data_IF_492422963171
#
_entry.id   IF_492422963171
#
_cell.length_a   1.000
_cell.length_b   1.000
_cell.length_c   1.000
_cell.angle_alpha   90.00
_cell.angle_beta   90.00
_cell.angle_gamma   90.00
#
_symmetry.space_group_name_H-M   'P 1'
#
loop_
_entity.id
_entity.type
_entity.pdbx_description
1 polymer ?
#
# COMPACT_ATOMS: atom_id res chain seq x y z
N UNK A 1 -38.91 -27.31 -22.45
CA UNK A 1 -37.88 -27.60 -21.29
C UNK A 1 -36.90 -27.67 -22.10
N UNK A 2 -35.63 -26.69 -22.06
CA UNK A 2 -35.40 -26.47 -20.55
C UNK A 2 -34.12 -25.22 -20.78
N UNK A 3 -34.55 -24.11 -20.97
CA UNK A 3 -33.63 -23.21 -21.05
C UNK A 3 -32.65 -23.08 -19.69
N UNK A 4 -31.31 -23.87 -20.08
CA UNK A 4 -29.70 -23.53 -19.23
C UNK A 4 -29.23 -22.24 -19.33
N UNK A 5 -29.63 -21.45 -18.13
CA UNK A 5 -28.81 -20.43 -17.63
C UNK A 5 -28.03 -20.87 -17.22
N UNK A 6 -26.86 -20.93 -17.91
CA UNK A 6 -25.35 -20.28 -17.04
C UNK A 6 -24.97 -19.17 -16.22
N UNK A 7 -25.55 -19.27 -15.44
CA UNK A 7 -24.83 -18.76 -14.53
C UNK A 7 -23.36 -18.58 -14.19
N UNK A 8 -22.55 -17.69 -15.22
CA UNK A 8 -21.05 -17.06 -14.73
C UNK A 8 -21.09 -16.55 -13.44
N UNK A 9 -21.16 -17.58 -12.55
CA UNK A 9 -20.89 -16.90 -11.54
C UNK A 9 -19.42 -15.99 -11.86
N UNK A 10 -19.03 -15.36 -11.66
CA UNK A 10 -17.14 -14.88 -11.66
C UNK A 10 -16.48 -15.38 -10.74
N UNK A 11 -16.42 -16.64 -10.91
CA UNK A 11 -15.44 -17.11 -9.54
C UNK A 11 -13.86 -16.49 -9.66
N UNK A 12 -13.54 -16.11 -8.93
CA UNK A 12 -11.68 -16.07 -9.22
C UNK A 12 -11.27 -14.41 -9.12
N UNK A 13 -12.00 -13.24 -8.36
CA UNK A 13 -10.74 -12.01 -8.29
C UNK A 13 -10.35 -12.50 -6.69
N UNK A 14 -9.98 -13.75 -6.37
CA UNK A 14 -9.56 -14.34 -5.07
C UNK A 14 -8.13 -13.75 -5.25
N UNK A 15 -7.60 -12.93 -3.84
CA UNK A 15 -5.68 -13.32 -3.70
C UNK A 15 -5.66 -14.68 -3.09
N UNK A 16 -4.29 -15.33 -3.44
CA UNK A 16 -4.16 -16.37 -2.56
C UNK A 16 -3.42 -15.92 -0.94
N UNK A 17 -3.78 -16.24 -0.22
CA UNK A 17 -3.05 -16.00 1.35
C UNK A 17 -1.94 -16.44 1.49
N UNK A 18 -1.13 -15.71 2.42
CA UNK A 18 -0.09 -16.04 2.57
C UNK A 18 0.96 -14.57 2.63
N UNK A 19 2.18 -15.00 2.86
CA UNK A 19 3.06 -14.38 2.68
C UNK A 19 3.95 -13.99 0.95
N UNK A 20 4.29 -12.39 1.11
CA UNK A 20 4.77 -12.40 -0.18
C UNK A 20 6.28 -11.47 -0.14
N UNK A 21 7.38 -12.05 -0.52
CA UNK A 21 8.58 -11.63 -0.89
C UNK A 21 8.99 -10.83 -1.62
N UNK A 22 9.62 -9.98 -1.49
CA UNK A 22 10.30 -9.12 -2.76
C UNK A 22 11.24 -9.82 -3.93
N UNK A 23 11.03 -9.91 -5.20
CA UNK A 23 12.08 -9.97 -5.81
C UNK A 23 11.82 -8.97 -6.97
N UNK A 24 13.17 -8.94 -7.74
CA UNK A 24 13.62 -7.94 -8.88
C UNK A 24 12.36 -7.87 -10.08
N UNK A 25 12.25 -7.43 -10.52
CA UNK A 25 11.04 -7.64 -11.50
C UNK A 25 10.26 -5.74 -11.28
N UNK A 26 10.01 -5.76 -12.89
CA UNK A 26 9.18 -4.65 -13.53
C UNK A 26 7.73 -5.53 -13.70
N UNK A 27 6.53 -4.94 -13.07
CA UNK A 27 5.64 -5.20 -13.54
C UNK A 27 5.13 -6.74 -13.18
N UNK A 28 5.93 -6.90 -12.23
CA UNK A 28 5.95 -8.72 -11.96
C UNK A 28 6.64 -9.58 -12.67
N UNK A 29 6.97 -8.98 -13.80
CA UNK A 29 8.13 -9.73 -15.13
C UNK A 29 9.00 -9.56 -14.48
N UNK A 30 10.08 -10.99 -13.84
CA UNK A 30 11.59 -10.88 -13.55
C UNK A 30 12.62 -10.18 -14.21
N UNK A 31 13.76 -9.36 -13.44
CA UNK A 31 14.68 -8.51 -14.16
C UNK A 31 15.51 -9.29 -13.57
N UNK A 32 17.25 -8.98 -13.82
CA UNK A 32 18.18 -9.55 -13.47
C UNK A 32 18.37 -10.73 -13.35
N UNK A 33 19.17 -11.60 -12.31
CA UNK A 33 19.96 -12.54 -11.91
C UNK A 33 19.04 -13.59 -11.69
N UNK A 34 17.98 -14.94 -12.57
CA UNK A 34 17.24 -15.85 -12.47
C UNK A 34 17.27 -16.91 -11.69
N UNK A 35 18.87 -17.79 -10.86
CA UNK A 35 19.06 -18.46 -10.44
C UNK A 35 19.05 -18.31 -9.31
N UNK A 36 18.49 -19.11 -8.44
CA UNK A 36 18.01 -19.04 -6.49
C UNK A 36 19.55 -18.14 -6.19
N UNK A 37 20.49 -18.99 -6.41
CA UNK A 37 22.33 -18.27 -6.12
C UNK A 37 22.53 -16.84 -6.20
N UNK A 38 21.95 -16.65 -7.80
CA UNK A 38 22.41 -15.11 -7.65
C UNK A 38 21.58 -14.45 -8.05
N UNK A 39 20.30 -14.61 -7.87
CA UNK A 39 19.32 -13.79 -7.10
C UNK A 39 19.39 -13.72 -5.43
N UNK A 40 19.62 -14.45 -4.44
CA UNK A 40 19.46 -14.16 -3.22
C UNK A 40 20.33 -13.43 -2.70
N UNK A 41 22.06 -13.29 -3.79
CA UNK A 41 22.62 -12.07 -3.99
C UNK A 41 22.71 -10.70 -4.16
N UNK A 42 21.60 -10.71 -4.67
CA UNK A 42 21.59 -9.21 -5.11
C UNK A 42 20.22 -8.81 -4.74
N UNK A 43 18.90 -9.64 -4.22
CA UNK A 43 17.59 -9.42 -3.60
C UNK A 43 17.70 -9.15 -2.42
N UNK A 44 17.28 -7.83 -1.42
CA UNK A 44 17.17 -8.07 -0.32
C UNK A 44 16.12 -9.09 -0.01
N UNK A 45 16.18 -9.98 1.16
CA UNK A 45 14.98 -10.86 2.08
C UNK A 45 14.10 -9.54 2.37
N UNK A 46 13.23 -9.69 1.99
CA UNK A 46 12.50 -8.47 2.25
C UNK A 46 10.47 -8.88 1.96
N UNK A 47 10.26 -9.68 3.14
CA UNK A 47 9.05 -9.52 3.21
C UNK A 47 7.78 -7.96 3.06
N UNK A 48 7.16 -8.02 1.85
CA UNK A 48 6.90 -7.09 1.74
C UNK A 48 5.49 -6.97 2.16
N UNK A 49 4.37 -7.90 2.04
CA UNK A 49 3.25 -7.80 2.96
C UNK A 49 2.43 -9.23 2.70
N UNK A 50 1.41 -9.50 3.78
CA UNK A 50 0.87 -10.60 4.37
C UNK A 50 -0.58 -10.58 3.63
N UNK A 51 -1.20 -11.43 2.50
CA UNK A 51 -2.47 -11.72 2.56
C UNK A 51 -3.19 -12.43 3.51
N UNK A 52 -3.90 -12.40 4.46
CA UNK A 52 -4.43 -13.09 5.50
C UNK A 52 -6.41 -13.46 5.09
N UNK A 53 -6.80 -14.51 5.18
CA UNK A 53 -8.08 -14.81 5.04
C UNK A 53 -8.66 -14.32 5.69
N UNK A 54 -9.97 -13.67 5.99
CA UNK A 54 -10.85 -12.75 6.63
C UNK A 54 -12.61 -13.08 6.59
N UNK A 55 -12.81 -14.21 6.42
CA UNK A 55 -14.01 -15.15 6.28
C UNK A 55 -14.07 -15.70 4.87
N UNK A 56 -15.09 -16.28 4.23
CA UNK A 56 -15.56 -16.78 3.15
C UNK A 56 -14.63 -16.17 1.83
N UNK A 57 -15.12 -14.75 1.64
CA UNK A 57 -14.49 -13.88 0.67
C UNK A 57 -13.99 -12.70 0.77
N UNK A 58 -13.22 -12.65 2.22
CA UNK A 58 -13.04 -11.15 2.63
C UNK A 58 -11.68 -11.36 3.28
N UNK A 59 -10.64 -10.82 2.86
CA UNK A 59 -8.92 -10.37 3.05
C UNK A 59 -8.71 -9.47 3.53
N UNK A 60 -8.02 -9.31 4.41
CA UNK A 60 -6.66 -8.63 4.91
C UNK A 60 -5.48 -8.44 4.31
N UNK A 61 -4.74 -7.26 4.67
CA UNK A 61 -3.64 -6.84 4.26
C UNK A 61 -2.08 -6.74 4.99
N UNK A 62 -1.67 -7.20 5.57
CA UNK A 62 -0.38 -6.35 6.25
C UNK A 62 0.49 -6.34 6.03
N UNK A 63 0.60 -4.88 5.78
CA UNK A 63 2.11 -4.71 4.81
C UNK A 63 3.07 -4.57 5.85
N UNK A 64 4.34 -5.46 5.33
CA UNK A 64 5.75 -5.35 6.41
C UNK A 64 6.03 -3.43 6.71
N UNK A 65 5.52 -3.32 7.89
CA UNK A 65 6.04 -1.89 8.57
C UNK A 65 7.31 -2.00 8.80
N UNK A 66 7.99 -2.56 9.16
CA UNK A 66 9.17 -2.74 9.22
C UNK A 66 10.19 -2.43 8.00
N UNK A 67 9.65 -2.98 6.72
CA UNK A 67 10.47 -2.40 5.63
C UNK A 67 10.17 -0.82 5.65
N UNK A 68 9.39 -0.42 6.28
CA UNK A 68 9.36 1.25 6.37
C UNK A 68 10.51 1.46 7.08
N UNK A 69 11.56 1.49 7.17
CA UNK A 69 13.10 1.44 7.87
C UNK A 69 12.96 3.63 7.94
N UNK A 70 12.21 4.57 6.66
CA UNK A 70 12.21 5.48 7.24
C UNK A 70 11.32 6.10 8.08
N UNK A 71 10.79 5.29 9.19
CA UNK A 71 9.51 6.10 10.06
C UNK A 71 10.26 5.21 11.06
N UNK A 72 9.55 6.06 12.21
CA UNK A 72 10.04 6.17 13.40
C UNK A 72 8.86 4.96 13.93
N UNK A 73 9.11 4.21 15.36
CA UNK A 73 8.02 3.37 16.00
C UNK A 73 6.66 3.38 16.24
N UNK A 74 6.58 4.62 16.60
CA UNK A 74 4.97 5.07 16.64
C UNK A 74 4.35 5.23 15.90
N UNK A 75 5.10 5.75 14.18
CA UNK A 75 4.14 5.64 13.15
C UNK A 75 4.02 3.96 12.03
N UNK A 76 5.12 3.36 12.98
CA UNK A 76 4.85 1.76 12.13
C UNK A 76 3.71 1.01 13.35
N UNK A 77 3.93 1.45 14.16
CA UNK A 77 2.18 1.05 15.27
C UNK A 77 1.40 1.49 14.97
N UNK A 78 1.28 2.99 14.65
CA UNK A 78 -0.09 3.54 13.94
C UNK A 78 -0.30 2.65 12.42
N UNK A 79 0.09 2.27 11.61
CA UNK A 79 0.12 2.03 10.23
C UNK A 79 -0.40 0.77 10.79
N UNK A 80 0.09 -0.08 11.38
CA UNK A 80 -0.14 -1.75 11.73
C UNK A 80 -1.66 -1.95 12.29
N UNK A 81 -1.85 -0.58 13.36
CA UNK A 81 -3.00 -0.79 14.31
C UNK A 81 -4.25 -0.12 12.86
N UNK A 82 -4.35 0.45 11.92
CA UNK A 82 -5.41 0.63 11.43
C UNK A 82 -5.35 -0.31 9.88
N UNK A 83 -4.53 -1.28 10.10
CA UNK A 83 -4.51 -2.45 9.32
C UNK A 83 -5.75 -3.40 9.95
N UNK A 84 -5.82 -2.99 11.36
CA UNK A 84 -7.03 -3.84 11.92
C UNK A 84 -8.24 -3.49 11.31
N UNK A 85 -8.35 -2.39 10.72
CA UNK A 85 -9.54 -1.60 10.44
C UNK A 85 -10.15 -1.92 9.10
N UNK A 86 -9.87 -2.83 8.48
CA UNK A 86 -9.91 -2.64 6.71
C UNK A 86 -10.97 -3.07 6.01
N UNK A 87 -10.96 -2.09 4.90
CA UNK A 87 -12.43 -2.45 4.21
C UNK A 87 -11.77 -2.79 2.87
N UNK A 88 -12.31 -4.42 2.24
CA UNK A 88 -11.78 -4.84 0.63
C UNK A 88 -12.61 -5.06 0.26
N UNK A 89 -12.01 -4.28 -1.13
CA UNK A 89 -12.50 -4.29 -2.76
C UNK A 89 -12.05 -5.00 -3.53
N UNK A 90 -12.32 -5.89 -5.00
CA UNK A 90 -12.17 -6.17 -5.91
C UNK A 90 -12.10 -5.76 -6.84
N UNK A 91 -11.92 -5.13 -8.19
CA UNK A 91 -12.49 -5.12 -9.60
C UNK A 91 -11.39 -5.05 -10.87
N UNK A 92 -12.06 -5.24 -11.73
CA UNK A 92 -11.41 -4.87 -13.02
C UNK A 92 -10.32 -3.77 -13.00
N UNK A 93 -9.02 -3.25 -13.47
CA UNK A 93 -8.32 -2.51 -13.28
C UNK A 93 -9.10 -1.23 -14.23
N UNK A 94 -9.00 0.11 -14.15
CA UNK A 94 -9.25 0.87 -15.06
C UNK A 94 -8.27 0.94 -16.66
N UNK A 95 -7.48 1.07 -16.63
CA UNK A 95 -6.01 1.08 -17.45
C UNK A 95 -6.28 -0.59 -18.63
N UNK A 96 -6.61 -1.30 -17.82
CA UNK A 96 -6.66 -2.95 -18.44
C UNK A 96 -8.02 -3.76 -18.07
N UNK A 97 -8.51 -4.42 -18.70
CA UNK A 97 -9.08 -5.12 -18.30
C UNK A 97 -9.27 -6.68 -17.85
N UNK A 98 -7.76 -7.05 -18.41
CA UNK A 98 -7.01 -7.96 -18.22
C UNK A 98 -6.66 -7.78 -16.65
N UNK A 99 -6.51 -6.89 -16.20
CA UNK A 99 -5.63 -6.83 -14.85
C UNK A 99 -6.76 -6.76 -13.51
N UNK A 100 -6.19 -7.51 -12.04
CA UNK A 100 -7.32 -7.29 -11.48
C UNK A 100 -6.71 -6.06 -10.18
N UNK A 101 -7.72 -5.25 -10.09
CA UNK A 101 -7.16 -4.10 -8.77
C UNK A 101 -7.70 -4.50 -7.56
N UNK A 102 -7.23 -4.99 -6.41
CA UNK A 102 -7.69 -5.19 -5.07
C UNK A 102 -6.98 -3.87 -3.96
N UNK A 103 -8.42 -3.22 -3.43
CA UNK A 103 -8.14 -2.15 -2.83
C UNK A 103 -8.30 -2.46 -1.25
N UNK A 104 -7.75 -1.98 -0.39
CA UNK A 104 -7.69 -2.30 0.97
C UNK A 104 -8.00 -0.96 1.37
N UNK A 105 -8.97 -0.47 2.08
CA UNK A 105 -8.58 1.03 2.64
C UNK A 105 -8.76 0.39 3.86
N UNK A 106 -7.89 1.24 5.15
CA UNK A 106 -7.71 0.99 6.66
C UNK A 106 -7.96 1.86 7.12
N UNK A 107 -8.36 3.11 6.54
CA UNK A 107 -8.96 4.51 7.33
C UNK A 107 -9.49 4.91 7.08
N UNK A 108 -10.66 5.23 7.77
CA UNK A 108 -12.27 6.22 7.17
C UNK A 108 -13.34 7.21 8.27
N UNK A 109 -12.20 7.55 9.06
CA UNK A 109 -12.59 8.37 10.03
C UNK A 109 -12.16 10.17 10.36
N UNK A 110 -12.61 10.61 10.99
CA UNK A 110 -12.57 12.18 11.15
C UNK A 110 -11.49 12.04 12.39
N UNK A 111 -9.98 12.97 12.08
CA UNK A 111 -9.37 12.88 12.76
C UNK A 111 -9.27 14.42 12.89
N UNK A 112 -8.69 14.61 14.65
CA UNK A 112 -8.50 16.44 14.60
C UNK A 112 -6.95 16.93 14.28
N UNK A 113 -6.48 18.05 14.14
CA UNK A 113 -5.34 18.11 13.61
C UNK A 113 -4.41 18.01 14.74
N UNK A 114 -4.71 17.63 16.48
CA UNK A 114 -3.63 17.13 17.09
C UNK A 114 -3.22 15.87 16.48
N UNK A 115 -4.29 14.68 16.50
CA UNK A 115 -4.42 13.44 16.15
C UNK A 115 -3.64 13.39 14.73
N UNK A 116 -3.89 14.19 14.00
CA UNK A 116 -3.00 14.17 12.53
C UNK A 116 -1.28 14.61 12.59
N UNK A 117 -1.08 15.83 13.98
CA UNK A 117 0.19 15.89 14.17
C UNK A 117 1.21 14.60 14.73
N UNK A 118 -0.02 14.27 15.56
CA UNK A 118 0.63 12.65 16.61
C UNK A 118 1.34 11.65 15.19
N UNK A 119 0.11 11.33 14.58
CA UNK A 119 0.66 11.02 13.15
C UNK A 119 1.34 11.27 12.33
N UNK A 120 1.88 12.26 11.99
CA UNK A 120 2.65 12.84 11.06
C UNK A 120 3.87 12.74 11.79
N UNK A 121 3.92 13.26 12.66
CA UNK A 121 5.14 13.49 14.05
C UNK A 121 5.68 12.23 14.13
N UNK A 122 5.14 10.96 13.91
CA UNK A 122 5.89 9.49 14.20
C UNK A 122 6.28 9.52 12.60
N UNK A 123 5.54 9.97 11.18
CA UNK A 123 6.27 9.65 9.68
C UNK A 123 7.42 10.71 9.19
N UNK A 124 7.70 11.61 10.31
CA UNK A 124 8.71 13.10 9.69
C UNK A 124 9.80 12.70 10.19
N UNK A 125 10.13 12.01 11.40
CA UNK A 125 11.00 11.56 11.85
C UNK A 125 12.10 11.64 10.72
N UNK A 126 12.25 10.79 9.94
CA UNK A 126 13.48 10.07 9.09
C UNK A 126 12.93 10.25 7.65
N UNK A 127 11.55 10.64 6.91
CA UNK A 127 11.04 11.44 5.96
C UNK A 127 12.34 12.52 5.70
N UNK A 128 12.84 12.65 4.25
CA UNK A 128 13.41 13.71 3.46
C UNK A 128 12.89 14.94 3.50
N UNK A 129 11.16 14.78 3.64
CA UNK A 129 9.99 16.06 3.84
C UNK A 129 9.91 16.38 5.34
N UNK A 130 10.61 16.15 6.16
CA UNK A 130 10.74 16.71 7.57
C UNK A 130 10.11 18.17 7.31
N UNK A 131 10.43 19.25 6.65
CA UNK A 131 9.83 20.52 6.37
C UNK A 131 8.51 20.69 5.83
N UNK A 132 8.12 19.92 4.92
CA UNK A 132 7.20 20.19 4.37
C UNK A 132 5.76 19.87 5.04
N UNK A 133 5.57 18.72 6.01
CA UNK A 133 4.17 18.39 6.78
C UNK A 133 4.40 19.69 7.61
N UNK A 134 5.55 20.09 8.39
CA UNK A 134 5.88 20.90 9.78
C UNK A 134 5.02 22.40 8.82
N UNK A 135 5.63 22.69 7.77
CA UNK A 135 5.44 24.03 6.84
C UNK A 135 3.91 23.74 6.39
N UNK A 136 3.68 23.27 6.07
CA UNK A 136 1.92 22.90 5.52
C UNK A 136 0.96 23.00 6.52
N UNK A 137 1.36 22.59 8.01
CA UNK A 137 0.32 22.30 9.09
C UNK A 137 0.21 23.51 9.64
N UNK A 138 1.90 24.52 9.73
CA UNK A 138 1.84 25.82 10.34
C UNK A 138 1.03 26.83 9.09
N UNK A 139 0.98 26.53 8.02
CA UNK A 139 -0.63 27.36 6.81
C UNK A 139 -1.23 26.97 7.02
N UNK A 140 -2.31 26.27 8.12
CA UNK A 140 -3.09 26.31 8.37
C UNK A 140 -3.71 27.24 9.44
N UNK A 141 -4.65 27.65 9.49
CA UNK A 141 -5.44 28.70 9.94
C UNK A 141 -6.50 28.58 10.94
N UNK A 142 -7.11 27.62 10.65
CA UNK A 142 -7.79 27.14 11.96
C UNK A 142 -7.32 26.11 12.88
N UNK A 143 -7.34 26.45 13.80
CA UNK A 143 -6.85 24.84 15.14
C UNK A 143 -7.54 23.85 15.61
N UNK A 144 -8.99 24.10 15.21
CA UNK A 144 -9.86 23.32 15.39
C UNK A 144 -10.31 22.35 14.45
N UNK A 145 -9.04 22.43 13.22
CA UNK A 145 -9.44 22.12 11.79
C UNK A 145 -10.05 20.17 12.12
N UNK A 146 -10.76 19.75 11.49
CA UNK A 146 -10.85 18.32 11.56
C UNK A 146 -10.64 17.96 10.13
N UNK A 147 -10.26 16.51 9.98
CA UNK A 147 -9.65 15.87 8.60
C UNK A 147 -10.23 14.71 8.38
N UNK A 148 -10.43 14.05 7.51
CA UNK A 148 -10.76 12.99 6.93
C UNK A 148 -9.89 12.05 6.18
N UNK A 149 -9.20 11.49 7.53
CA UNK A 149 -7.69 10.35 7.07
C UNK A 149 -8.87 9.39 6.12
N UNK A 150 -7.77 9.09 5.25
CA UNK A 150 -7.69 8.03 3.92
C UNK A 150 -6.70 7.52 3.74
N UNK A 151 -6.10 6.27 4.36
CA UNK A 151 -5.23 4.81 3.97
C UNK A 151 -5.62 4.19 2.58
N UNK A 152 -4.99 4.18 2.16
CA UNK A 152 -5.45 2.93 1.04
C UNK A 152 -4.31 2.11 0.41
N UNK A 153 -4.25 0.93 0.39
CA UNK A 153 -3.22 0.21 -0.46
C UNK A 153 -3.86 -1.08 -1.27
N UNK A 154 -3.13 -0.58 -2.62
CA UNK A 154 -3.58 -1.49 -3.66
C UNK A 154 -2.61 -2.30 -4.60
N UNK A 155 -2.67 -3.38 -4.52
CA UNK A 155 -2.63 -4.55 -4.98
C UNK A 155 -2.98 -4.88 -6.69
N UNK A 156 -2.17 -5.10 -7.57
CA UNK A 156 -2.70 -5.43 -8.93
C UNK A 156 -2.25 -7.08 -9.22
N UNK A 157 -3.17 -7.57 -9.93
CA UNK A 157 -3.09 -9.15 -10.16
C UNK A 157 -2.67 -8.89 -11.16
N UNK A 158 -1.69 -9.13 -12.16
CA UNK A 158 -1.09 -9.89 -13.83
C UNK A 158 -1.68 -10.84 -14.63
N UNK A 159 -2.04 -11.57 -13.69
CA UNK A 159 -2.63 -12.93 -14.22
C UNK A 159 -0.71 -13.63 -14.03
N UNK A 160 -0.24 -13.37 -13.07
CA UNK A 160 1.21 -14.23 -12.89
C UNK A 160 1.38 -14.86 -11.52
N UNK A 161 1.02 -16.05 -12.13
CA UNK A 161 0.83 -17.18 -10.81
C UNK A 161 2.25 -16.62 -9.06
N UNK A 162 1.39 -16.61 -8.47
CA UNK A 162 2.12 -16.67 -7.33
C UNK A 162 2.45 -14.73 -6.63
N UNK A 163 2.14 -14.17 -7.89
CA UNK A 163 2.58 -12.57 -7.92
C UNK A 163 1.54 -11.64 -7.92
N UNK A 164 2.24 -10.57 -7.00
CA UNK A 164 0.84 -9.32 -6.67
C UNK A 164 2.10 -8.05 -7.06
N UNK A 165 1.67 -7.00 -7.26
CA UNK A 165 2.02 -5.74 -7.32
C UNK A 165 1.36 -4.72 -6.49
N UNK A 166 2.34 -4.15 -5.91
CA UNK A 166 2.30 -3.12 -5.09
C UNK A 166 2.02 -1.78 -5.48
N UNK A 167 0.82 -1.34 -6.15
CA UNK A 167 0.67 -0.31 -7.34
C UNK A 167 0.84 1.19 -5.93
N UNK A 168 -0.07 1.14 -5.17
CA UNK A 168 -0.34 2.38 -4.02
C UNK A 168 -0.24 1.14 -2.43
N UNK A 169 0.36 2.38 -1.77
CA UNK A 169 0.19 2.38 0.11
C UNK A 169 0.85 3.70 0.37
N UNK A 170 -0.86 4.74 0.54
CA UNK A 170 -0.55 5.84 0.62
C UNK A 170 -1.44 6.05 1.76
N UNK A 171 -1.37 7.23 2.66
CA UNK A 171 -2.57 7.84 3.27
C UNK A 171 -2.72 9.31 3.32
N UNK A 172 -3.45 9.38 2.80
CA UNK A 172 -4.19 11.19 2.28
C UNK A 172 -5.45 11.54 3.45
N UNK A 173 -5.42 13.12 4.04
CA UNK A 173 -5.76 13.79 4.98
C UNK A 173 -6.35 15.21 4.44
N UNK A 174 -7.42 14.99 4.05
CA UNK A 174 -8.35 15.64 3.90
C UNK A 174 -8.90 16.62 4.77
N UNK A 175 -8.76 18.17 4.94
CA UNK A 175 -9.44 19.28 5.48
C UNK A 175 -10.95 18.93 5.24
N UNK A 176 -12.00 19.04 5.97
CA UNK A 176 -13.57 19.18 6.42
C UNK A 176 -13.44 20.54 6.06
N UNK A 177 -14.36 20.75 5.56
CA UNK A 177 -15.44 22.05 5.55
C UNK A 177 -16.44 22.03 6.63
N UNK A 178 -17.06 23.62 6.74
CA UNK A 178 -17.78 23.66 7.43
C UNK A 178 -19.04 22.79 7.82
N UNK A 179 -19.53 21.79 6.53
CA UNK A 179 -20.40 21.14 6.74
C UNK A 179 -19.95 19.36 6.94
N UNK A 180 -18.17 19.52 7.25
CA UNK A 180 -17.85 18.12 7.69
C UNK A 180 -17.72 17.07 6.29
N UNK A 181 -17.64 18.02 5.21
CA UNK A 181 -17.57 17.25 3.84
C UNK A 181 -15.90 17.28 3.26
N UNK A 182 -15.29 16.70 2.97
CA UNK A 182 -13.78 16.09 2.84
C UNK A 182 -13.78 16.93 1.17
N UNK A 183 -12.57 18.01 1.45
CA UNK A 183 -12.22 18.44 0.34
C UNK A 183 -12.02 18.02 -0.52
N UNK A 184 -11.61 18.56 -1.79
CA UNK A 184 -11.45 17.34 -3.24
C UNK A 184 -10.00 17.09 -3.66
N UNK A 185 -9.08 18.01 -2.53
CA UNK A 185 -7.79 17.84 -2.62
C UNK A 185 -7.15 17.62 -1.19
N UNK A 186 -6.27 16.64 -0.79
CA UNK A 186 -5.65 15.97 0.21
C UNK A 186 -5.07 17.28 0.99
N UNK A 187 -4.98 18.12 1.81
CA UNK A 187 -4.48 19.15 2.75
C UNK A 187 -2.73 18.03 3.16
N UNK A 188 -2.77 16.92 3.38
CA UNK A 188 -1.40 16.40 2.89
C UNK A 188 -1.82 15.00 2.52
N UNK A 189 -0.74 14.61 2.20
CA UNK A 189 -0.35 13.15 1.49
C UNK A 189 0.82 12.45 1.87
N UNK A 190 0.96 11.35 2.51
CA UNK A 190 2.00 10.15 2.88
C UNK A 190 2.35 9.05 1.72
N UNK A 191 3.44 8.93 1.03
CA UNK A 191 3.88 7.83 0.13
C UNK A 191 4.48 6.87 0.86
N UNK A 192 4.12 5.69 1.40
CA UNK A 192 4.84 4.98 2.08
C UNK A 192 5.32 3.64 1.26
N UNK A 193 4.35 3.63 0.23
CA UNK A 193 5.31 2.96 -1.46
C UNK A 193 6.52 3.48 -2.17
N UNK A 194 7.14 4.70 -1.95
CA UNK A 194 8.05 5.30 -2.17
C UNK A 194 9.25 5.33 -1.42
N UNK A 195 9.05 4.82 -0.37
CA UNK A 195 9.89 4.79 1.35
C UNK A 195 10.05 2.87 1.52
N UNK A 196 8.93 2.03 1.12
CA UNK A 196 9.19 0.81 0.35
C UNK A 196 10.28 0.78 -0.37
N UNK A 197 10.03 1.48 -1.79
CA UNK A 197 10.67 1.23 -2.94
C UNK A 197 12.18 1.76 -3.15
N UNK A 198 12.12 2.75 -2.49
CA UNK A 198 13.41 3.42 -2.10
C UNK A 198 14.69 2.83 -1.28
N UNK A 199 14.39 2.14 -0.17
CA UNK A 199 15.38 1.53 0.84
C UNK A 199 15.62 -0.11 0.14
N UNK A 200 15.08 -0.69 -0.44
CA UNK A 200 14.87 -2.05 -1.15
C UNK A 200 16.38 -2.23 -2.22
N UNK A 201 16.27 -1.12 -2.90
CA UNK A 201 17.50 -0.64 -3.72
C UNK A 201 17.97 1.02 -3.82
N UNK A 202 19.08 1.14 -3.43
CA UNK A 202 19.95 1.82 -3.01
C UNK A 202 20.02 3.17 -4.55
N UNK A 203 19.58 3.97 -4.59
CA UNK A 203 19.68 5.13 -6.01
C UNK A 203 21.24 4.34 -6.67
N UNK A 204 21.96 4.29 -6.79
CA UNK A 204 22.96 3.70 -7.57
C UNK A 204 23.34 2.18 -7.53
N UNK A 205 22.37 1.42 -7.19
CA UNK A 205 21.76 0.27 -7.88
C UNK A 205 21.56 -0.10 -9.06
N UNK A 206 22.05 -1.10 -9.74
CA UNK A 206 21.42 -1.55 -11.49
C UNK A 206 20.04 -1.37 -11.05
N UNK A 207 19.57 -2.48 -10.13
CA UNK A 207 18.15 -2.88 -9.67
C UNK A 207 17.15 -1.87 -9.39
N UNK A 208 17.28 -0.83 -8.87
CA UNK A 208 16.93 0.12 -8.76
C UNK A 208 15.90 0.94 -9.57
N UNK A 209 16.06 0.83 -10.37
CA UNK A 209 14.98 1.30 -11.80
C UNK A 209 13.47 0.33 -12.24
N UNK A 210 13.48 -0.77 -11.37
CA UNK A 210 12.85 -1.40 -11.83
C UNK A 210 11.72 -1.64 -10.81
N UNK A 211 12.17 -0.94 -9.09
CA UNK A 211 10.86 -0.79 -8.31
C UNK A 211 10.86 0.70 -8.23
N UNK A 212 10.54 1.27 -9.39
CA UNK A 212 10.54 3.05 -9.02
C UNK A 212 9.16 3.11 -8.96
N UNK A 213 8.19 2.62 -9.72
CA UNK A 213 7.03 2.70 -9.70
C UNK A 213 6.51 1.53 -9.13
N UNK A 214 6.77 0.87 -8.05
CA UNK A 214 6.07 -0.05 -7.08
C UNK A 214 6.49 -1.42 -7.15
N UNK A 215 6.35 -1.79 -5.99
CA UNK A 215 7.26 -3.41 -5.89
C UNK A 215 6.09 -5.03 -6.23
N UNK A 216 7.08 -5.53 -6.48
CA UNK A 216 6.33 -7.08 -6.77
C UNK A 216 6.72 -8.10 -5.76
N UNK A 217 5.42 -8.83 -4.87
CA UNK A 217 5.63 -9.53 -3.87
C UNK A 217 5.12 -10.99 -4.97
N UNK A 218 6.57 -11.83 -4.43
CA UNK A 218 6.24 -13.45 -5.23
C UNK A 218 6.01 -14.25 -3.62
N UNK A 219 4.67 -14.68 -3.70
CA UNK A 219 3.96 -15.46 -2.88
C UNK A 219 5.34 -16.70 -2.16
N UNK A 220 5.69 -16.73 -0.84
CA UNK A 220 6.85 -18.04 0.01
C UNK A 220 5.65 -19.44 -0.73
N UNK A 221 6.47 -20.07 -1.29
CA UNK A 221 5.78 -21.54 -0.81
C UNK A 221 6.66 -22.77 -0.02
N UNK A 222 6.51 -23.09 0.91
CA UNK A 222 7.27 -24.30 1.51
C UNK A 222 7.79 -25.29 0.36
#
# INVERSE_FOLDING_TARGET
>A
MLLCLLWFIPSAHAIKAGQYYYFISQQCVPKGPQTPKERGAVTPDLWLFEVSPAGLSDYFVHMNTDALSNYAEAGKAYLSDLEEEQAYTAGQSSDDNKKIQHDFMLQREAITLDALVDALSGFSQHQKEKGYYYRKILSLDKSDAMFKAVTKVQLIDFGVTEKLFLADYSSHYYLLDEKGKPLATPFISVDHKEALSQDIHPYKSPFNQYTRNGVCGERWVP
#
